data_IF_177949371043
#
_entry.id   IF_177949371043
#
_cell.length_a   1.000
_cell.length_b   1.000
_cell.length_c   1.000
_cell.angle_alpha   90.00
_cell.angle_beta   90.00
_cell.angle_gamma   90.00
#
_symmetry.space_group_name_H-M   'P 1'
#
loop_
_entity.id
_entity.type
_entity.pdbx_description
1 polymer ?
#
# COMPACT_ATOMS: atom_id res chain seq x y z
N UNK A 1 20.09 12.44 12.22
CA UNK A 1 19.41 11.68 12.23
C UNK A 1 18.79 11.16 10.54
N UNK A 2 17.97 11.42 9.89
CA UNK A 2 17.60 11.12 8.36
C UNK A 2 18.39 11.28 7.81
N UNK A 3 19.44 12.05 7.55
CA UNK A 3 20.64 12.18 6.64
C UNK A 3 21.47 11.37 6.43
N UNK A 4 22.09 10.82 7.45
CA UNK A 4 22.83 9.88 8.12
C UNK A 4 22.91 8.26 7.72
N UNK A 5 21.58 7.73 8.05
CA UNK A 5 21.43 6.48 8.80
C UNK A 5 20.19 5.53 7.84
N UNK A 6 18.89 6.74 7.47
CA UNK A 6 17.84 6.00 6.82
C UNK A 6 18.01 4.79 5.64
N UNK A 7 18.82 5.07 4.62
CA UNK A 7 18.42 4.51 3.92
C UNK A 7 19.47 2.90 4.04
N UNK A 8 20.59 3.07 5.05
CA UNK A 8 20.86 1.83 5.38
C UNK A 8 19.53 0.69 6.41
N UNK A 9 18.87 1.39 6.92
CA UNK A 9 17.98 1.33 7.43
C UNK A 9 16.50 1.04 6.73
N UNK A 10 15.94 1.28 5.62
CA UNK A 10 15.08 0.89 4.73
C UNK A 10 15.91 -0.08 3.87
N UNK A 11 16.99 0.00 3.61
CA UNK A 11 17.63 -1.26 2.93
C UNK A 11 17.97 -2.91 3.44
N UNK A 12 18.20 -2.65 4.37
CA UNK A 12 18.38 -3.29 5.48
C UNK A 12 16.56 -4.26 6.09
N UNK A 13 16.05 -3.53 6.34
CA UNK A 13 14.88 -3.47 6.47
C UNK A 13 14.13 -4.83 5.41
N UNK A 14 14.52 -4.04 4.05
CA UNK A 14 13.55 -4.41 2.64
C UNK A 14 14.53 -5.87 2.68
N UNK A 15 15.84 -6.14 2.82
CA UNK A 15 16.50 -7.38 2.73
C UNK A 15 16.33 -8.34 3.81
N UNK A 16 16.39 -8.29 5.00
CA UNK A 16 15.78 -8.96 6.12
C UNK A 16 14.50 -9.46 6.17
N UNK A 17 13.81 -8.25 6.03
CA UNK A 17 12.13 -8.47 6.84
C UNK A 17 11.38 -9.03 5.37
N UNK A 18 11.68 -8.23 4.31
CA UNK A 18 10.48 -8.47 2.93
C UNK A 18 10.63 -9.35 1.94
N UNK A 19 12.64 -10.00 1.91
CA UNK A 19 13.13 -10.71 1.45
C UNK A 19 13.88 -10.28 0.17
N UNK A 20 13.99 -8.87 0.17
CA UNK A 20 15.05 -8.71 -0.73
C UNK A 20 14.00 -7.50 -1.83
N UNK A 21 14.99 -6.98 -2.93
CA UNK A 21 14.46 -5.74 -3.92
C UNK A 21 15.38 -6.53 -5.49
N UNK A 22 14.38 -8.05 -6.27
CA UNK A 22 15.28 -8.18 -6.93
C UNK A 22 15.74 -7.19 -8.28
N UNK A 23 14.87 -6.07 -8.33
CA UNK A 23 15.44 -5.00 -9.04
C UNK A 23 16.82 -4.51 -8.60
N UNK A 24 17.05 -4.55 -7.43
CA UNK A 24 18.50 -3.74 -7.14
C UNK A 24 19.22 -4.97 -6.96
N UNK A 25 18.97 -6.24 -6.58
CA UNK A 25 19.61 -7.46 -6.97
C UNK A 25 20.35 -8.31 -8.19
N UNK A 26 19.32 -8.19 -9.07
CA UNK A 26 19.58 -8.22 -10.67
C UNK A 26 19.33 -10.24 -10.53
N UNK A 27 20.33 -10.90 -10.86
CA UNK A 27 19.99 -12.29 -10.94
C UNK A 27 20.69 -12.82 -9.60
N UNK A 28 21.28 -12.54 -8.54
CA UNK A 28 21.73 -13.04 -7.42
C UNK A 28 20.32 -12.58 -6.46
N UNK A 29 18.86 -12.38 -6.99
CA UNK A 29 18.02 -12.67 -6.14
C UNK A 29 17.23 -14.25 -5.67
N UNK A 30 17.31 -14.86 -4.51
CA UNK A 30 16.62 -15.71 -4.60
C UNK A 30 15.18 -15.89 -4.90
N UNK A 31 14.41 -16.49 -5.96
CA UNK A 31 12.79 -16.42 -6.40
C UNK A 31 12.23 -17.58 -6.15
N UNK A 32 13.22 -19.04 -4.96
CA UNK A 32 12.95 -20.06 -4.39
C UNK A 32 12.58 -19.61 -2.99
N UNK A 33 12.86 -18.44 -2.70
CA UNK A 33 12.54 -18.08 -1.22
C UNK A 33 11.30 -17.37 -1.03
N UNK A 34 10.67 -16.86 -2.03
CA UNK A 34 9.54 -16.14 -2.17
C UNK A 34 8.20 -16.99 -2.06
N UNK A 35 7.71 -16.44 -1.01
CA UNK A 35 6.05 -16.17 -0.76
C UNK A 35 4.99 -15.09 -0.35
N UNK A 36 3.55 -15.07 -1.16
CA UNK A 36 3.54 -14.14 -0.99
C UNK A 36 2.59 -13.91 0.02
N UNK A 37 2.06 -15.02 1.13
CA UNK A 37 1.20 -14.73 2.03
C UNK A 37 2.36 -14.20 3.21
N UNK A 38 3.35 -14.96 3.24
CA UNK A 38 4.21 -14.22 4.37
C UNK A 38 4.95 -12.75 4.22
N UNK A 39 4.96 -11.96 3.08
CA UNK A 39 5.30 -10.95 2.51
C UNK A 39 4.34 -9.71 2.92
N UNK A 40 2.91 -10.43 2.20
CA UNK A 40 1.90 -9.51 2.91
C UNK A 40 1.61 -9.47 4.04
N UNK A 41 1.53 -10.67 4.47
CA UNK A 41 1.28 -10.47 6.29
C UNK A 41 2.82 -9.39 6.78
N UNK A 42 3.92 -10.02 6.55
CA UNK A 42 4.90 -8.67 7.02
C UNK A 42 4.34 -7.09 7.10
N UNK A 43 4.21 -6.59 5.93
CA UNK A 43 3.88 -5.73 5.41
C UNK A 43 2.57 -4.70 5.97
N UNK A 44 1.68 -6.31 6.98
CA UNK A 44 0.56 -5.87 7.70
C UNK A 44 0.80 -5.19 9.23
N UNK A 45 2.15 -5.98 9.80
CA UNK A 45 2.92 -5.22 10.97
C UNK A 45 3.49 -3.76 10.81
N UNK A 46 3.44 -3.06 9.16
CA UNK A 46 4.02 -1.90 9.04
C UNK A 46 3.05 -1.42 8.91
N UNK A 47 1.44 -1.51 8.90
CA UNK A 47 0.09 -0.98 8.39
C UNK A 47 -0.05 -0.39 6.67
N UNK A 48 0.90 -1.47 5.69
CA UNK A 48 0.65 -1.36 4.16
C UNK A 48 -0.24 -2.54 3.97
N UNK A 49 -1.52 -2.32 3.00
CA UNK A 49 -2.08 -3.14 2.43
C UNK A 49 -1.65 -2.65 0.94
N UNK A 50 -1.06 -3.80 0.71
CA UNK A 50 -0.94 -3.95 -0.93
C UNK A 50 -1.68 -5.27 -1.61
N UNK A 51 -1.97 -5.36 -2.74
CA UNK A 51 -2.98 -5.95 -3.47
C UNK A 51 -4.32 -6.02 -2.83
N UNK A 52 -4.60 -6.77 -1.44
CA UNK A 52 -5.64 -6.42 -0.96
C UNK A 52 -5.89 -5.58 0.40
N UNK A 53 -7.03 -4.90 0.83
CA UNK A 53 -7.34 -3.81 1.84
C UNK A 53 -7.94 -4.71 2.63
N UNK A 54 -7.35 -5.25 4.09
CA UNK A 54 -8.80 -5.63 5.06
C UNK A 54 -8.37 -4.64 6.01
N UNK A 55 -9.33 -5.05 7.36
CA UNK A 55 -9.74 -4.45 8.63
C UNK A 55 -10.70 -4.32 9.00
N UNK A 56 -11.20 -3.95 10.52
CA UNK A 56 -12.65 -4.16 10.99
C UNK A 56 -12.84 -2.50 10.72
N UNK A 57 -14.13 -2.54 10.53
CA UNK A 57 -15.22 -1.66 10.84
C UNK A 57 -16.46 -1.80 11.76
N UNK A 58 -17.48 -0.72 12.08
CA UNK A 58 -18.53 -1.07 12.70
C UNK A 58 -19.60 -1.28 11.00
N UNK A 59 -20.87 -2.37 11.64
CA UNK A 59 -21.71 -2.05 10.25
C UNK A 59 -22.41 -0.54 10.47
N UNK A 60 -22.62 -0.74 9.48
CA UNK A 60 -23.76 0.72 8.75
C UNK A 60 -24.43 1.07 9.53
N UNK A 61 -25.41 -0.08 9.71
CA UNK A 61 -26.77 0.04 10.04
C UNK A 61 -26.86 -0.58 11.77
N UNK A 62 -25.37 -1.26 12.60
CA UNK A 62 -25.39 -0.85 13.74
C UNK A 62 -23.79 -0.74 13.96
N UNK A 63 -23.56 0.59 14.69
CA UNK A 63 -21.86 0.80 15.07
C UNK A 63 -21.78 0.22 16.19
N UNK A 64 -22.62 -0.70 16.92
CA UNK A 64 -22.23 -1.68 17.84
C UNK A 64 -21.61 -3.10 17.67
N UNK A 65 -22.17 -3.58 16.08
CA UNK A 65 -21.16 -4.56 15.47
C UNK A 65 -19.91 -4.37 15.05
N UNK A 66 -19.06 -5.11 15.03
CA UNK A 66 -17.99 -4.98 13.75
C UNK A 66 -17.81 -6.18 12.95
N UNK A 67 -16.93 -5.72 12.06
CA UNK A 67 -17.09 -7.01 10.51
C UNK A 67 -15.60 -6.78 10.31
N UNK A 68 -15.21 -8.16 10.11
CA UNK A 68 -14.08 -7.92 9.06
C UNK A 68 -14.02 -7.64 7.59
N UNK A 69 -13.58 -6.04 6.69
CA UNK A 69 -13.67 -5.97 5.83
C UNK A 69 -12.64 -6.30 5.11
N UNK A 70 -12.86 -7.08 3.95
CA UNK A 70 -12.14 -6.91 2.81
C UNK A 70 -12.15 -6.52 1.19
N UNK A 71 -11.33 -5.65 0.78
CA UNK A 71 -11.56 -5.06 0.13
C UNK A 71 -10.22 -4.21 -1.03
N UNK A 72 -10.43 -3.80 -2.10
CA UNK A 72 -9.33 -3.22 -2.48
C UNK A 72 -8.62 -2.19 -2.29
N UNK A 73 -7.12 -2.82 -2.49
CA UNK A 73 -6.19 -1.80 -2.21
C UNK A 73 -5.91 -0.58 -3.00
N UNK A 74 -5.11 0.01 -2.38
CA UNK A 74 -4.83 1.26 -3.07
C UNK A 74 -3.83 0.92 -4.11
N UNK A 75 -3.76 1.81 -5.40
CA UNK A 75 -2.77 1.34 -6.31
C UNK A 75 -1.77 2.64 -6.53
N UNK A 76 -0.31 2.53 -7.11
CA UNK A 76 0.17 3.69 -7.55
C UNK A 76 0.03 4.98 -7.91
N UNK A 77 -1.00 4.67 -8.63
CA UNK A 77 -1.51 6.27 -9.24
C UNK A 77 -3.43 6.11 -9.15
N UNK A 78 -3.77 6.47 -8.00
CA UNK A 78 -4.95 6.86 -7.95
C UNK A 78 -5.63 8.07 -8.89
N UNK A 79 -6.98 8.32 -9.28
CA UNK A 79 -7.89 7.84 -10.07
C UNK A 79 -6.98 6.35 -11.10
N UNK A 80 -7.49 5.13 -11.47
CA UNK A 80 -7.03 4.80 -12.52
C UNK A 80 -6.96 5.54 -13.97
N UNK A 81 -7.54 6.54 -13.92
CA UNK A 81 -7.83 7.13 -15.26
C UNK A 81 -6.32 8.06 -15.72
N UNK A 82 -5.48 8.05 -14.42
CA UNK A 82 -4.22 8.62 -14.45
C UNK A 82 -3.27 7.57 -15.36
N UNK A 83 -3.51 6.28 -15.48
CA UNK A 83 -2.92 5.17 -16.24
C UNK A 83 -2.77 5.51 -17.60
N UNK A 84 -3.73 6.62 -18.23
CA UNK A 84 -3.82 7.01 -19.70
C UNK A 84 -3.36 8.48 -19.94
N UNK A 85 -2.76 8.95 -18.93
CA UNK A 85 -1.64 10.39 -18.79
C UNK A 85 -0.44 10.39 -19.33
N UNK A 86 -0.42 10.09 -20.36
CA UNK A 86 1.81 10.17 -20.60
C UNK A 86 2.88 10.18 -19.98
N UNK A 87 2.08 11.72 -19.34
CA UNK A 87 2.95 12.46 -18.21
C UNK A 87 3.03 11.69 -17.30
N UNK A 88 2.08 11.69 -16.91
CA UNK A 88 2.00 10.74 -15.05
C UNK A 88 2.83 9.50 -15.27
N UNK A 89 2.43 8.64 -15.85
CA UNK A 89 2.95 7.34 -16.59
C UNK A 89 4.70 7.43 -16.93
N UNK A 90 4.71 8.02 -17.62
CA UNK A 90 6.36 8.33 -17.91
C UNK A 90 7.16 8.69 -16.45
N UNK A 91 6.61 10.25 -15.57
CA UNK A 91 7.30 10.10 -14.64
C UNK A 91 7.32 8.91 -13.67
N UNK A 92 5.94 8.08 -13.41
CA UNK A 92 6.27 6.97 -12.82
C UNK A 92 7.10 6.14 -13.05
N UNK A 93 7.66 5.63 -13.81
CA UNK A 93 8.22 4.91 -14.35
C UNK A 93 9.93 5.61 -14.17
N UNK A 94 9.81 6.94 -14.70
CA UNK A 94 11.27 7.53 -14.21
C UNK A 94 11.45 7.10 -13.22
N UNK A 95 10.33 7.42 -12.14
CA UNK A 95 11.06 7.16 -10.58
C UNK A 95 11.15 5.85 -10.21
N UNK A 96 10.56 5.22 -10.93
CA UNK A 96 11.39 3.51 -10.40
C UNK A 96 12.58 3.36 -10.74
N UNK A 97 12.94 3.54 -11.78
CA UNK A 97 14.16 3.94 -12.67
C UNK A 97 15.23 4.34 -12.14
N UNK A 98 14.98 5.66 -11.94
CA UNK A 98 15.90 6.56 -11.12
C UNK A 98 16.49 6.40 -9.83
N UNK A 99 15.20 5.50 -9.19
CA UNK A 99 15.49 5.25 -7.27
C UNK A 99 16.43 4.11 -7.60
N UNK A 100 16.16 3.72 -8.35
CA UNK A 100 16.33 1.74 -8.50
C UNK A 100 18.17 2.00 -8.72
N UNK A 101 18.73 2.94 -9.53
CA UNK A 101 19.92 3.06 -9.95
C UNK A 101 20.37 3.84 -9.59
N UNK A 102 19.45 4.83 -8.46
CA UNK A 102 20.17 5.37 -7.09
C UNK A 102 20.64 4.43 -5.92
N UNK A 103 20.06 3.21 -5.86
CA UNK A 103 20.49 2.31 -4.84
C UNK A 103 21.43 1.21 -5.12
N UNK A 104 21.33 0.55 -6.57
CA UNK A 104 22.04 -0.39 -7.16
C UNK A 104 23.57 0.27 -7.93
N UNK A 105 24.75 -0.84 -7.81
CA UNK A 105 25.63 -0.48 -9.11
C UNK A 105 25.40 -1.31 -10.28
N UNK A 106 24.26 -2.60 -9.87
CA UNK A 106 23.97 -3.64 -11.40
C UNK A 106 22.44 -2.77 -12.24
N UNK A 107 22.39 -2.02 -13.17
CA UNK A 107 21.33 -1.53 -13.82
C UNK A 107 21.22 -2.28 -15.20
N UNK A 108 21.38 -3.44 -15.12
CA UNK A 108 21.13 -4.52 -16.35
C UNK A 108 20.00 -4.75 -16.64
N UNK A 109 18.96 -5.20 -15.51
CA UNK A 109 17.59 -5.36 -15.48
C UNK A 109 16.79 -3.95 -15.61
N UNK A 110 17.07 -3.16 -14.85
CA UNK A 110 16.39 -2.09 -14.30
C UNK A 110 15.07 -1.71 -15.27
N UNK A 111 15.44 -1.39 -16.41
CA UNK A 111 14.83 -1.41 -17.85
C UNK A 111 13.62 -2.00 -17.80
N UNK A 112 13.80 -3.44 -17.86
CA UNK A 112 12.65 -4.46 -18.03
C UNK A 112 12.54 -4.75 -16.63
N UNK A 113 12.52 -4.81 -15.51
CA UNK A 113 11.99 -4.49 -14.68
C UNK A 113 10.65 -3.62 -14.51
N UNK A 114 11.47 -2.36 -14.43
CA UNK A 114 10.26 -1.07 -14.46
C UNK A 114 9.18 -1.49 -15.53
N UNK A 115 9.34 -1.88 -16.30
CA UNK A 115 8.28 -1.90 -17.45
C UNK A 115 7.40 -3.57 -17.11
N UNK A 116 7.93 -4.19 -16.53
CA UNK A 116 6.89 -4.98 -16.07
C UNK A 116 5.83 -4.60 -14.92
N UNK A 117 6.39 -3.87 -13.73
CA UNK A 117 5.79 -3.25 -13.11
C UNK A 117 4.79 -2.48 -13.20
N UNK A 118 5.45 -1.69 -13.97
CA UNK A 118 4.20 -0.75 -14.50
C UNK A 118 3.15 -1.55 -15.20
N UNK A 119 3.50 -2.19 -16.08
CA UNK A 119 2.71 -3.09 -17.26
C UNK A 119 1.64 -3.86 -15.92
N UNK A 120 2.32 -4.47 -14.72
CA UNK A 120 1.87 -5.40 -14.01
C UNK A 120 0.56 -4.47 -13.17
N UNK A 121 1.07 -3.44 -12.40
CA UNK A 121 0.21 -2.47 -11.84
C UNK A 121 -0.60 -1.61 -12.73
N UNK A 122 -1.10 -1.54 -14.29
CA UNK A 122 -1.70 -0.82 -15.30
C UNK A 122 -3.03 -2.37 -15.59
N UNK A 123 -2.13 -3.06 -15.22
CA UNK A 123 -3.58 -4.04 -15.58
C UNK A 123 -4.10 -4.38 -14.55
N UNK A 124 -4.12 -4.29 -12.90
CA UNK A 124 -4.70 -4.25 -12.20
C UNK A 124 -5.40 -3.19 -12.24
N UNK A 125 -4.91 -2.07 -12.36
CA UNK A 125 -6.05 -0.51 -12.34
C UNK A 125 -7.08 -0.60 -13.05
N UNK A 126 -7.47 -1.37 -14.53
CA UNK A 126 -8.50 -1.75 -15.07
C UNK A 126 -9.74 -2.09 -14.34
N UNK A 127 -9.39 -2.70 -13.14
CA UNK A 127 -10.30 -3.48 -12.29
C UNK A 127 -10.62 -2.56 -10.50
N UNK A 128 -10.17 -1.51 -11.18
CA UNK A 128 -9.92 -0.95 -9.34
C UNK A 128 -11.09 -0.09 -9.79
N UNK A 129 -12.09 0.31 -8.49
CA UNK A 129 -12.72 0.66 -8.57
C UNK A 129 -12.67 2.50 -8.21
N UNK A 130 -13.23 3.10 -8.95
CA UNK A 130 -13.30 5.12 -8.47
C UNK A 130 -14.01 5.38 -7.27
N UNK A 131 -14.04 5.48 -6.29
CA UNK A 131 -14.55 6.48 -4.96
C UNK A 131 -16.12 6.65 -5.29
N UNK A 132 -16.60 7.09 -6.82
CA UNK A 132 -17.81 7.24 -7.41
C UNK A 132 -18.72 5.49 -7.71
N UNK A 133 -17.74 4.94 -8.15
CA UNK A 133 -18.20 3.55 -8.20
C UNK A 133 -18.56 2.88 -6.71
N UNK A 134 -17.69 3.15 -6.10
CA UNK A 134 -17.60 2.18 -4.74
C UNK A 134 -19.19 2.47 -3.87
N UNK A 135 -19.40 4.05 -3.85
CA UNK A 135 -20.33 4.51 -3.32
C UNK A 135 -21.94 4.11 -3.61
N UNK A 136 -21.65 4.20 -5.43
CA UNK A 136 -23.33 3.28 -6.30
C UNK A 136 -23.24 1.84 -6.17
N UNK A 137 -22.14 1.18 -5.65
CA UNK A 137 -22.55 -0.31 -5.96
C UNK A 137 -22.02 -0.81 -4.64
N UNK A 138 -22.18 -0.32 -3.26
CA UNK A 138 -22.56 -0.86 -1.86
C UNK A 138 -23.08 -1.85 -1.66
N UNK A 139 -24.42 -1.85 -2.78
CA UNK A 139 -25.38 -2.88 -2.32
C UNK A 139 -24.71 -4.65 -2.78
N UNK A 140 -23.87 -4.14 -3.28
CA UNK A 140 -22.31 -5.33 -4.36
C UNK A 140 -22.10 -6.46 -3.19
N UNK A 141 -21.79 -5.60 -1.92
CA UNK A 141 -20.78 -6.06 -0.65
C UNK A 141 -21.49 -7.39 -0.33
N UNK A 142 -20.82 -8.86 -0.17
CA UNK A 142 -20.98 -9.97 0.14
C UNK A 142 -20.34 -10.05 1.49
N UNK A 143 -21.50 -10.28 2.27
CA UNK A 143 -21.29 -10.81 3.69
C UNK A 143 -20.99 -12.97 3.20
N UNK A 144 -20.02 -13.28 3.85
CA UNK A 144 -20.17 -14.79 4.48
C UNK A 144 -19.00 -14.78 5.48
N UNK A 145 -19.41 -15.85 6.32
CA UNK A 145 -18.53 -16.21 7.08
C UNK A 145 -16.60 -16.17 7.25
N UNK A 146 -15.84 -16.47 8.18
CA UNK A 146 -14.18 -17.18 7.88
C UNK A 146 -14.43 -18.36 7.26
N UNK A 147 -15.52 -19.36 8.08
CA UNK A 147 -15.28 -20.99 7.53
C UNK A 147 -15.77 -21.14 6.11
N UNK A 148 -16.76 -20.10 5.53
CA UNK A 148 -17.40 -20.11 4.03
C UNK A 148 -16.21 -19.06 3.27
N UNK A 149 -15.19 -18.50 3.29
CA UNK A 149 -14.40 -17.51 3.02
C UNK A 149 -13.95 -17.85 1.65
N UNK A 150 -13.42 -19.10 1.56
CA UNK A 150 -12.39 -19.83 0.91
C UNK A 150 -13.48 -20.16 -0.65
N UNK A 151 -14.53 -20.27 -0.20
CA UNK A 151 -15.98 -20.92 -1.36
C UNK A 151 -16.32 -19.61 -2.25
N UNK A 152 -16.36 -18.61 -1.33
CA UNK A 152 -17.14 -17.39 -1.56
C UNK A 152 -15.85 -16.69 -2.47
N UNK A 153 -14.57 -16.68 -1.96
CA UNK A 153 -13.76 -16.08 -3.27
C UNK A 153 -13.76 -17.31 -4.25
N UNK A 154 -13.53 -17.78 -4.18
CA UNK A 154 -13.10 -19.20 -5.00
C UNK A 154 -11.99 -18.95 -5.72
N UNK A 155 -10.89 -18.13 -4.95
CA UNK A 155 -9.43 -18.15 -5.81
C UNK A 155 -8.11 -18.78 -5.32
N UNK A 156 -7.30 -19.03 -5.96
CA UNK A 156 -5.81 -19.60 -5.61
C UNK A 156 -5.23 -19.39 -4.35
N UNK A 157 -5.28 -18.10 -3.86
CA UNK A 157 -5.17 -17.22 -2.92
C UNK A 157 -5.69 -17.67 -1.01
N UNK A 158 -5.31 -18.26 0.15
CA UNK A 158 -6.02 -18.76 1.30
C UNK A 158 -6.10 -16.98 2.03
N UNK A 159 -7.46 -16.55 1.75
CA UNK A 159 -7.98 -15.11 2.38
C UNK A 159 -8.47 -15.88 4.10
N UNK A 160 -8.44 -16.90 3.97
CA UNK A 160 -8.90 -17.95 5.35
C UNK A 160 -7.97 -17.96 6.02
N UNK A 161 -7.00 -18.35 5.80
CA UNK A 161 -5.55 -18.27 6.39
C UNK A 161 -5.07 -17.39 6.45
N UNK A 162 -4.72 -16.23 5.69
CA UNK A 162 -4.56 -15.06 5.61
C UNK A 162 -5.10 -14.09 6.50
N UNK A 163 -6.40 -14.07 6.60
CA UNK A 163 -7.20 -13.19 7.67
C UNK A 163 -6.66 -13.86 9.12
N UNK A 164 -6.87 -15.11 9.53
CA UNK A 164 -6.52 -16.07 10.61
C UNK A 164 -5.13 -15.27 11.19
N UNK A 165 -3.91 -15.06 10.42
CA UNK A 165 -2.79 -14.40 10.47
C UNK A 165 -2.90 -13.38 11.04
N UNK A 166 -3.28 -12.44 9.78
CA UNK A 166 -3.45 -11.14 10.45
C UNK A 166 -3.60 -11.01 11.42
N UNK A 167 -5.10 -11.35 12.00
CA UNK A 167 -6.01 -10.79 13.06
C UNK A 167 -4.70 -11.60 14.34
N UNK A 168 -4.03 -12.67 14.21
CA UNK A 168 -3.27 -13.18 15.38
C UNK A 168 -2.55 -12.61 15.81
N UNK A 169 -1.91 -11.37 14.66
CA UNK A 169 -0.59 -10.18 15.01
C UNK A 169 -1.17 -9.41 15.97
N UNK A 170 -2.59 -9.34 16.24
CA UNK A 170 -3.21 -8.67 17.51
C UNK A 170 -3.83 -9.48 18.51
N UNK A 171 -3.35 -10.99 18.79
CA UNK A 171 -3.69 -12.18 19.61
C UNK A 171 -4.97 -12.34 19.68
N UNK A 172 -5.87 -11.79 18.46
CA UNK A 172 -7.05 -12.24 18.51
C UNK A 172 -7.26 -13.74 17.38
N UNK A 173 -7.75 -15.00 17.70
CA UNK A 173 -8.09 -15.54 17.09
C UNK A 173 -10.02 -16.10 16.44
N UNK A 174 -9.50 -15.66 14.86
CA UNK A 174 -10.68 -15.47 14.15
C UNK A 174 -11.92 -16.99 14.32
N UNK A 175 -12.82 -16.97 14.93
CA UNK A 175 -13.58 -18.28 14.37
C UNK A 175 -14.48 -18.43 13.14
N UNK A 176 -14.81 -19.51 13.06
CA UNK A 176 -15.37 -20.07 11.76
C UNK A 176 -16.81 -18.73 11.70
N UNK A 177 -17.73 -19.06 12.39
CA UNK A 177 -18.84 -17.77 12.51
C UNK A 177 -18.57 -16.28 12.28
N UNK A 178 -17.11 -16.04 12.53
CA UNK A 178 -17.30 -14.59 12.13
C UNK A 178 -17.34 -13.83 10.58
N UNK A 179 -17.93 -13.17 10.73
CA UNK A 179 -18.59 -12.68 9.82
C UNK A 179 -17.70 -11.28 8.67
N UNK A 180 -17.66 -12.18 7.56
CA UNK A 180 -16.61 -11.30 6.85
C UNK A 180 -17.36 -10.11 6.09
N UNK A 181 -17.35 -9.04 5.55
CA UNK A 181 -17.79 -8.16 4.39
C UNK A 181 -17.07 -7.79 3.36
N UNK A 182 -17.32 -8.40 2.26
CA UNK A 182 -16.17 -8.42 0.97
C UNK A 182 -16.86 -7.45 0.09
N UNK A 183 -16.10 -6.15 -0.13
CA UNK A 183 -16.87 -5.00 -0.95
C UNK A 183 -16.17 -5.25 -2.47
N UNK A 184 -15.01 -5.31 -3.11
CA UNK A 184 -14.80 -4.90 -4.36
C UNK A 184 -14.30 -6.67 -5.00
N UNK A 185 -15.78 -7.54 -4.81
CA UNK A 185 -15.11 -9.15 -5.06
C UNK A 185 -14.26 -9.28 -6.34
N UNK A 186 -14.81 -8.83 -7.27
CA UNK A 186 -14.79 -8.68 -8.53
C UNK A 186 -13.21 -8.19 -9.13
N UNK A 187 -12.66 -7.27 -8.43
CA UNK A 187 -11.48 -6.57 -8.24
C UNK A 187 -10.20 -7.70 -7.13
N UNK A 188 -10.99 -8.20 -6.38
CA UNK A 188 -10.87 -9.50 -5.68
C UNK A 188 -10.38 -10.55 -6.39
N UNK A 189 -11.14 -11.16 -7.29
CA UNK A 189 -10.77 -12.03 -8.35
C UNK A 189 -9.96 -11.99 -9.12
N UNK A 190 -9.87 -10.95 -9.82
CA UNK A 190 -9.11 -10.14 -10.84
C UNK A 190 -7.75 -9.96 -10.63
N UNK A 191 -7.59 -9.31 -9.31
CA UNK A 191 -5.80 -8.99 -8.98
C UNK A 191 -5.27 -9.90 -8.39
N UNK A 192 -6.45 -11.07 -7.81
CA UNK A 192 -5.68 -12.67 -7.53
C UNK A 192 -4.91 -13.73 -8.66
N UNK A 193 -6.10 -13.84 -9.77
CA UNK A 193 -5.54 -14.37 -10.79
C UNK A 193 -4.38 -13.68 -11.99
N UNK A 194 -4.39 -12.20 -11.95
CA UNK A 194 -3.05 -11.36 -12.53
C UNK A 194 -1.91 -11.66 -11.42
N UNK A 195 -1.95 -12.01 -10.49
CA UNK A 195 -0.89 -12.18 -9.52
C UNK A 195 -0.43 -13.78 -9.64
N UNK A 196 -1.71 -14.45 -9.52
CA UNK A 196 -1.32 -16.15 -10.11
C UNK A 196 -0.32 -16.66 -11.44
N UNK A 197 -0.59 -15.38 -12.39
CA UNK A 197 -0.06 -15.25 -13.41
C UNK A 197 0.84 -15.05 -13.77
N UNK A 198 1.43 -14.53 -12.57
CA UNK A 198 3.13 -13.32 -12.90
C UNK A 198 3.73 -13.74 -12.19
N UNK A 199 5.22 -13.53 -12.30
CA UNK A 199 6.60 -14.67 -11.86
C UNK A 199 6.49 -13.78 -10.27
N UNK A 200 7.17 -14.61 -9.73
CA UNK A 200 7.50 -14.65 -8.27
C UNK A 200 8.97 -13.13 -8.30
N UNK A 201 9.41 -13.21 -8.97
CA UNK A 201 10.43 -11.92 -9.33
C UNK A 201 9.71 -10.94 -9.50
N UNK A 202 8.47 -10.71 -10.52
CA UNK A 202 7.65 -9.30 -10.79
C UNK A 202 6.61 -9.24 -9.56
N UNK A 203 5.86 -9.96 -8.76
CA UNK A 203 5.35 -10.08 -7.51
C UNK A 203 6.44 -8.94 -6.67
N UNK A 204 7.18 -9.96 -6.51
CA UNK A 204 8.47 -9.41 -5.54
C UNK A 204 8.40 -7.65 -5.57
N UNK A 205 9.05 -7.47 -7.13
CA UNK A 205 9.52 -6.18 -7.29
C UNK A 205 8.13 -5.34 -6.71
N UNK A 206 7.01 -5.45 -7.88
CA UNK A 206 5.60 -4.77 -7.45
C UNK A 206 5.71 -4.57 -6.09
N UNK A 207 5.82 -4.94 -5.24
CA UNK A 207 5.39 -4.97 -3.61
C UNK A 207 5.92 -4.55 -2.75
N UNK A 208 7.42 -4.81 -3.20
CA UNK A 208 8.63 -4.01 -2.56
C UNK A 208 8.66 -2.92 -3.39
N UNK A 209 8.64 -2.21 -4.20
CA UNK A 209 8.66 -1.11 -5.39
C UNK A 209 7.09 0.23 -3.96
N UNK A 210 6.16 -0.55 -3.78
CA UNK A 210 4.96 0.03 -3.09
C UNK A 210 5.21 0.57 -2.01
N UNK A 211 5.66 -0.42 -1.62
CA UNK A 211 6.57 -0.31 -0.13
C UNK A 211 7.46 1.01 -0.26
N UNK A 212 8.61 0.83 -0.89
CA UNK A 212 9.90 2.19 -0.82
C UNK A 212 9.16 3.32 -1.36
N UNK A 213 7.77 3.57 -2.10
CA UNK A 213 7.39 4.68 -2.44
C UNK A 213 6.63 5.59 -1.84
N UNK A 214 6.68 4.89 -0.54
CA UNK A 214 6.04 5.10 0.64
C UNK A 214 6.84 5.57 1.42
N UNK A 215 7.33 4.81 1.84
CA UNK A 215 9.08 5.05 2.31
C UNK A 215 9.65 6.57 2.32
N UNK A 216 10.32 6.53 0.71
CA UNK A 216 10.65 7.51 0.36
C UNK A 216 10.72 9.05 1.04
N UNK A 217 9.71 9.45 1.41
CA UNK A 217 9.13 11.02 2.14
C UNK A 217 10.35 10.72 3.47
N UNK A 218 10.70 9.59 3.78
CA UNK A 218 11.91 10.09 4.90
C UNK A 218 13.28 9.21 4.40
N UNK A 219 13.47 9.51 3.66
CA UNK A 219 14.79 9.19 3.04
C UNK A 219 15.78 9.87 2.88
N UNK A 220 17.32 10.50 2.71
CA UNK A 220 17.89 11.45 2.74
C UNK A 220 17.32 12.67 1.43
N UNK A 221 17.93 13.46 1.47
CA UNK A 221 17.16 14.43 0.40
C UNK A 221 18.07 13.98 -1.37
N UNK A 222 18.67 13.64 -1.20
CA UNK A 222 19.35 12.95 -2.94
C UNK A 222 18.53 12.33 -3.13
N UNK A 223 17.63 11.11 -2.55
CA UNK A 223 16.54 10.23 -2.82
C UNK A 223 15.18 10.93 -2.87
N UNK A 224 15.26 11.45 -1.95
CA UNK A 224 13.68 12.40 -1.75
C UNK A 224 13.74 13.20 -3.39
N UNK A 225 14.60 14.19 -3.51
CA UNK A 225 14.38 14.90 -4.97
C UNK A 225 14.31 13.80 -6.80
N UNK A 226 14.70 12.44 -6.14
CA UNK A 226 13.85 11.69 -7.28
C UNK A 226 12.44 11.84 -7.98
N UNK A 227 12.04 11.64 -6.56
CA UNK A 227 10.94 11.94 -6.48
C UNK A 227 9.95 13.13 -7.07
N UNK A 228 10.04 14.52 -7.29
CA UNK A 228 10.33 15.30 -7.39
C UNK A 228 9.67 15.81 -8.81
N UNK A 229 10.05 15.27 -10.26
CA UNK A 229 9.70 15.14 -11.29
C UNK A 229 8.56 14.14 -11.44
N UNK A 230 7.89 13.29 -11.08
CA UNK A 230 6.99 12.96 -10.11
C UNK A 230 5.55 13.34 -9.95
N UNK A 231 5.82 13.82 -8.57
CA UNK A 231 5.13 14.91 -7.67
C UNK A 231 4.82 16.04 -8.50
N UNK A 232 5.72 16.51 -9.42
CA UNK A 232 5.34 17.37 -10.42
C UNK A 232 4.26 17.28 -11.16
N UNK A 233 4.51 16.13 -12.21
CA UNK A 233 3.84 15.22 -13.37
C UNK A 233 1.83 14.85 -12.75
N UNK A 234 2.36 14.22 -11.18
CA UNK A 234 0.91 13.71 -10.74
C UNK A 234 0.49 14.91 -10.18
N UNK A 235 1.05 15.95 -9.10
CA UNK A 235 0.18 16.72 -8.08
C UNK A 235 0.59 18.43 -8.92
N UNK A 236 1.09 18.46 -10.13
CA UNK A 236 1.72 20.25 -10.27
C UNK A 236 2.17 20.58 -9.21
N UNK A 237 2.75 20.23 -8.16
CA UNK A 237 3.92 20.72 -7.29
C UNK A 237 4.98 20.54 -7.89
N UNK A 238 6.29 22.13 -7.70
CA UNK A 238 7.43 22.25 -8.21
C UNK A 238 7.98 22.37 -7.15
N UNK A 239 7.96 22.35 -5.73
CA UNK A 239 9.12 22.70 -4.55
C UNK A 239 8.56 21.79 -3.43
N UNK A 240 9.52 20.82 -2.96
CA UNK A 240 9.43 20.27 -2.03
C UNK A 240 8.42 21.46 -0.55
N UNK A 241 7.22 20.70 -0.18
CA UNK A 241 7.04 21.61 1.47
C UNK A 241 8.25 21.43 2.19
N UNK A 242 8.44 22.82 3.07
CA UNK A 242 9.13 23.12 4.03
C UNK A 242 9.14 22.13 5.69
N UNK A 243 10.42 21.42 5.68
CA UNK A 243 10.18 20.19 6.52
C UNK A 243 9.51 20.39 7.94
N UNK A 244 9.46 21.53 8.71
CA UNK A 244 8.58 22.05 9.74
C UNK A 244 6.83 21.50 9.14
N UNK A 245 6.56 21.53 7.77
CA UNK A 245 5.32 21.54 7.35
C UNK A 245 4.90 19.93 7.43
N UNK A 246 6.36 19.33 6.92
CA UNK A 246 5.99 17.79 6.58
C UNK A 246 5.99 16.69 8.22
N UNK A 247 6.94 17.56 8.94
CA UNK A 247 6.79 17.10 10.39
C UNK A 247 5.73 17.45 11.19
N UNK A 248 5.10 18.51 11.01
CA UNK A 248 4.09 19.26 11.63
C UNK A 248 2.55 18.12 11.63
N UNK A 249 2.56 17.88 10.22
CA UNK A 249 1.23 17.45 9.77
C UNK A 249 1.84 15.55 9.94
N UNK A 250 2.82 15.47 9.58
CA UNK A 250 3.20 13.83 10.75
C UNK A 250 2.86 13.77 11.55
N UNK A 251 3.10 14.63 12.74
CA UNK A 251 2.48 14.25 14.31
C UNK A 251 1.06 14.69 14.50
N UNK A 252 0.49 15.36 13.34
CA UNK A 252 -1.21 15.81 13.13
C UNK A 252 -1.81 14.26 13.12
N UNK A 253 -1.30 13.71 12.20
CA UNK A 253 -1.96 12.27 11.35
C UNK A 253 -1.59 11.01 12.23
N UNK A 254 -0.59 10.71 12.96
CA UNK A 254 -0.61 10.24 13.91
C UNK A 254 -0.91 10.70 15.48
N UNK A 255 -0.81 11.75 16.03
CA UNK A 255 -1.20 12.10 17.63
C UNK A 255 -2.07 13.34 17.33
N UNK A 256 -2.97 13.12 16.48
CA UNK A 256 -3.88 14.41 15.93
C UNK A 256 -5.15 14.75 17.46
N UNK A 257 -5.36 14.27 18.52
CA UNK A 257 -5.97 14.25 19.45
C UNK A 257 -5.24 14.89 20.40
N UNK A 258 -3.77 14.46 20.66
CA UNK A 258 -2.66 15.03 21.48
C UNK A 258 -2.29 16.31 21.06
N UNK A 259 -2.04 16.57 20.05
CA UNK A 259 -1.94 18.06 19.31
C UNK A 259 -3.30 19.09 19.37
N UNK A 260 -4.27 18.66 19.05
CA UNK A 260 -5.22 19.12 19.34
C UNK A 260 -5.56 19.94 20.76
N UNK A 261 -5.33 18.87 21.62
CA UNK A 261 -5.21 19.07 23.18
C UNK A 261 -4.72 20.66 23.48
N UNK A 262 -3.05 20.34 23.06
CA UNK A 262 -2.27 21.45 22.92
C UNK A 262 -3.05 22.46 22.32
N UNK A 263 -3.21 22.21 21.47
CA UNK A 263 -3.76 23.70 20.22
C UNK A 263 -5.17 24.27 21.02
N UNK A 264 -6.12 23.30 21.64
CA UNK A 264 -7.13 24.33 22.49
C UNK A 264 -6.69 24.69 23.81
N UNK A 265 -5.80 24.23 24.73
CA UNK A 265 -5.11 24.67 25.48
C UNK A 265 -4.55 26.11 25.57
N UNK A 266 -3.87 26.35 24.34
CA UNK A 266 -3.08 27.54 24.19
C UNK A 266 -3.72 28.85 23.27
N UNK A 267 -4.72 28.32 21.90
CA UNK A 267 -5.28 29.38 21.07
C UNK A 267 -6.72 29.44 21.13
N UNK A 268 -7.62 28.17 21.49
CA UNK A 268 -9.17 28.31 21.50
C UNK A 268 -9.63 28.83 22.48
N UNK A 269 -10.80 30.18 22.23
CA UNK A 269 -11.36 30.96 23.34
C UNK A 269 -12.39 29.77 23.40
N UNK A 270 -12.33 29.70 24.70
CA UNK A 270 -13.51 29.35 25.42
C UNK A 270 -14.97 29.61 25.03
N UNK A 271 -14.78 31.04 24.91
CA UNK A 271 -16.54 31.60 24.44
C UNK A 271 -16.90 31.16 23.07
N UNK A 272 -16.43 30.78 22.19
CA UNK A 272 -16.56 30.03 20.98
C UNK A 272 -17.05 28.88 20.96
N UNK A 273 -16.95 28.18 22.14
CA UNK A 273 -17.41 26.83 22.71
C UNK A 273 -19.13 27.17 22.78
N UNK A 274 -19.61 28.16 23.04
CA UNK A 274 -20.87 28.60 23.62
C UNK A 274 -21.59 29.12 22.94
N UNK A 275 -21.14 29.36 21.83
CA UNK A 275 -22.05 29.55 20.27
C UNK A 275 -22.71 28.25 19.66
#
# INVERSE_FOLDING_TARGET
AIELESINTILSFVNNELGGWPILQGSSWNSLSFNLSRLLLKLREYSHNILYGCGTSPDDKNSSIYYIRVYQSDIGLEPRTNYENLRITTAYQNFIRDLARALTNDTSTIDADVTEIYNFEKNISKFHWTPAEIRARQNETVRTTIGNLSQTFSTSFDFTNYLRRVYSLANINLRDDDIVSISELDFLRNVTTIIENSSSRLQQNYIVWRFIMNRVGNMPKRYRSIRDPFDEAYRGTTAQRPRSIICGNFINSNMGFALSKIYIQQYFDENARNQ
#
